data_IF_581936336825
#
_entry.id   IF_581936336825
#
_cell.length_a   1.000
_cell.length_b   1.000
_cell.length_c   1.000
_cell.angle_alpha   90.00
_cell.angle_beta   90.00
_cell.angle_gamma   90.00
#
_symmetry.space_group_name_H-M   'P 1'
#
loop_
_entity.id
_entity.type
_entity.pdbx_description
1 polymer ?
#
# COMPACT_ATOMS: atom_id res chain seq x y z
N UNK A 1 11.38 -32.32 33.75
CA UNK A 1 11.42 -32.21 32.35
C UNK A 1 11.87 -30.73 32.58
N UNK A 2 13.48 -30.66 31.82
CA UNK A 2 13.78 -29.61 31.75
C UNK A 2 13.15 -28.55 30.38
N UNK A 3 13.57 -27.75 30.29
CA UNK A 3 12.48 -27.18 29.04
C UNK A 3 14.02 -26.92 28.07
N UNK A 4 13.45 -26.54 26.59
CA UNK A 4 14.29 -26.57 25.40
C UNK A 4 15.35 -25.70 25.82
N UNK A 5 16.41 -25.75 25.43
CA UNK A 5 17.46 -24.61 25.39
C UNK A 5 17.04 -23.10 24.68
N UNK A 6 17.22 -21.75 25.60
CA UNK A 6 16.69 -20.87 24.85
C UNK A 6 17.62 -20.97 24.24
N UNK A 7 17.88 -20.58 22.54
CA UNK A 7 18.49 -20.21 21.73
C UNK A 7 19.70 -19.06 21.94
N UNK A 8 20.41 -18.92 22.52
CA UNK A 8 21.63 -17.79 22.48
C UNK A 8 21.06 -16.65 20.95
N UNK A 9 20.99 -15.90 20.45
CA UNK A 9 20.77 -15.12 19.51
C UNK A 9 21.71 -14.23 20.34
N UNK A 10 22.92 -14.52 19.33
CA UNK A 10 24.13 -13.12 19.14
C UNK A 10 24.08 -11.63 19.01
N UNK A 11 23.77 -11.01 20.36
CA UNK A 11 23.61 -9.30 20.28
C UNK A 11 23.75 -8.96 18.28
N UNK A 12 22.60 -8.61 18.16
CA UNK A 12 22.54 -8.40 16.55
C UNK A 12 23.21 -6.98 16.39
N UNK A 13 24.57 -7.00 15.96
CA UNK A 13 25.10 -5.31 15.56
C UNK A 13 24.22 -4.50 14.98
N UNK A 14 23.08 -4.92 14.98
CA UNK A 14 22.25 -4.04 13.83
C UNK A 14 22.04 -2.52 14.16
N UNK A 15 22.58 -1.74 13.46
CA UNK A 15 22.74 -0.15 13.31
C UNK A 15 21.18 0.33 13.00
N UNK A 16 20.86 1.44 13.48
CA UNK A 16 19.43 2.01 12.52
C UNK A 16 20.16 2.14 11.62
N UNK A 17 19.03 1.72 10.51
CA UNK A 17 18.98 2.52 9.38
C UNK A 17 17.94 3.71 8.99
N UNK A 18 18.12 4.55 8.54
CA UNK A 18 16.76 5.38 7.78
C UNK A 18 17.23 5.20 5.97
N UNK A 19 15.36 5.24 6.11
CA UNK A 19 14.97 5.19 4.51
C UNK A 19 13.59 6.37 4.34
N UNK A 20 13.13 6.91 3.02
CA UNK A 20 12.72 7.96 3.00
C UNK A 20 11.60 7.09 2.08
N UNK A 21 11.51 6.26 1.08
CA UNK A 21 10.92 5.41 -0.08
C UNK A 21 10.35 4.11 1.03
N UNK A 22 9.14 4.31 -0.14
CA UNK A 22 8.57 2.89 0.07
C UNK A 22 8.50 1.95 -1.29
N UNK A 23 8.71 0.33 -0.70
CA UNK A 23 8.81 -0.46 -1.63
C UNK A 23 7.46 -0.90 -2.28
N UNK A 24 7.13 -1.58 -3.46
CA UNK A 24 6.07 -2.16 -3.84
C UNK A 24 6.70 -3.00 -4.85
N UNK A 25 6.45 -4.45 -4.89
CA UNK A 25 7.05 -5.09 -6.02
C UNK A 25 5.33 -5.92 -6.40
N UNK A 26 4.69 -6.14 -7.22
CA UNK A 26 3.95 -7.57 -7.72
C UNK A 26 4.55 -8.40 -7.49
N UNK A 27 4.12 -9.63 -7.03
CA UNK A 27 4.56 -11.12 -6.74
C UNK A 27 3.87 -11.80 -7.58
N UNK A 28 2.87 -11.77 -7.74
CA UNK A 28 1.78 -13.04 -8.11
C UNK A 28 0.44 -12.18 -8.86
N UNK A 29 0.02 -12.57 -9.65
CA UNK A 29 -1.34 -11.78 -10.68
C UNK A 29 -1.49 -12.90 -11.57
N UNK A 30 -3.28 -12.58 -11.43
CA UNK A 30 -4.20 -13.19 -12.53
C UNK A 30 -5.17 -11.96 -12.84
N UNK A 31 -4.84 -10.75 -13.72
CA UNK A 31 -5.30 -9.60 -13.73
C UNK A 31 -5.07 -9.10 -15.21
N UNK A 32 -6.08 -9.64 -16.53
CA UNK A 32 -6.16 -8.52 -17.40
C UNK A 32 -7.49 -8.16 -17.96
N UNK A 33 -7.69 -7.42 -18.70
CA UNK A 33 -8.44 -6.66 -18.95
C UNK A 33 -9.82 -7.53 -19.60
N UNK A 34 -9.40 -9.09 -20.53
CA UNK A 34 -9.94 -10.44 -20.37
C UNK A 34 -10.96 -10.64 -19.48
N UNK A 35 -10.14 -10.46 -18.60
CA UNK A 35 -11.08 -11.31 -17.40
C UNK A 35 -12.78 -10.24 -17.11
N UNK A 36 -12.35 -9.13 -17.51
CA UNK A 36 -13.40 -8.67 -17.18
C UNK A 36 -14.76 -8.75 -18.59
N UNK A 37 -14.20 -8.56 -19.55
CA UNK A 37 -14.94 -8.99 -20.79
C UNK A 37 -15.82 -10.56 -20.41
N UNK A 38 -14.80 -11.13 -20.06
CA UNK A 38 -15.16 -12.55 -19.79
C UNK A 38 -16.47 -12.62 -19.13
N UNK A 39 -15.90 -12.12 -17.69
CA UNK A 39 -17.05 -12.04 -16.68
C UNK A 39 -18.17 -11.47 -16.96
N UNK A 40 -18.33 -9.95 -17.63
CA UNK A 40 -19.38 -9.04 -17.84
C UNK A 40 -20.29 -10.17 -19.16
N UNK A 41 -19.91 -11.09 -20.31
CA UNK A 41 -20.47 -11.57 -21.14
C UNK A 41 -21.31 -12.87 -20.81
N UNK A 42 -21.10 -13.48 -19.72
CA UNK A 42 -21.55 -14.67 -19.09
C UNK A 42 -23.19 -13.99 -18.81
N UNK A 43 -23.91 -12.71 -18.21
CA UNK A 43 -24.90 -11.97 -17.75
C UNK A 43 -25.29 -12.08 -19.45
N UNK A 44 -24.77 -12.10 -20.43
CA UNK A 44 -25.76 -11.61 -21.87
C UNK A 44 -25.38 -12.79 -22.80
N UNK A 45 -24.48 -13.28 -22.96
CA UNK A 45 -24.00 -14.44 -23.81
C UNK A 45 -24.70 -16.13 -23.18
N UNK A 46 -23.92 -16.48 -22.15
CA UNK A 46 -24.00 -17.56 -21.44
C UNK A 46 -22.49 -18.19 -21.86
N UNK A 47 -22.76 -19.46 -21.96
CA UNK A 47 -21.11 -20.86 -22.06
C UNK A 47 -20.33 -19.94 -23.40
N UNK A 48 -21.32 -18.99 -24.62
CA UNK A 48 -20.87 -19.03 -25.77
C UNK A 48 -19.54 -18.00 -25.92
N UNK A 49 -19.37 -17.51 -24.61
CA UNK A 49 -18.74 -16.17 -24.82
C UNK A 49 -16.85 -16.00 -25.14
N UNK A 50 -16.26 -17.43 -25.18
CA UNK A 50 -15.00 -17.57 -25.37
C UNK A 50 -14.67 -16.72 -26.35
N UNK A 51 -15.30 -17.24 -27.58
CA UNK A 51 -14.65 -17.20 -29.04
C UNK A 51 -14.65 -15.90 -29.52
N UNK A 52 -15.58 -14.58 -28.85
CA UNK A 52 -15.29 -13.08 -29.43
C UNK A 52 -14.28 -12.33 -28.41
N UNK A 53 -13.83 -12.67 -27.82
CA UNK A 53 -12.57 -12.24 -27.06
C UNK A 53 -11.26 -11.38 -27.27
N UNK A 54 -11.29 -11.72 -28.74
CA UNK A 54 -10.40 -11.48 -29.48
C UNK A 54 -10.50 -10.98 -30.67
N UNK A 55 -11.82 -10.79 -31.01
CA UNK A 55 -12.36 -10.68 -32.61
C UNK A 55 -12.30 -9.05 -32.78
N UNK A 56 -12.50 -7.74 -31.72
CA UNK A 56 -12.68 -6.59 -31.98
C UNK A 56 -12.36 -5.86 -30.90
N UNK A 57 -11.20 -4.74 -30.60
CA UNK A 57 -10.67 -4.24 -29.73
C UNK A 57 -11.37 -3.35 -29.41
N UNK A 58 -11.79 -2.45 -30.11
CA UNK A 58 -12.82 -1.29 -29.89
C UNK A 58 -13.98 -1.94 -28.97
N UNK A 59 -14.98 -2.99 -29.65
CA UNK A 59 -15.67 -3.07 -29.25
C UNK A 59 -15.29 -3.54 -27.25
N UNK A 60 -14.28 -3.89 -27.33
CA UNK A 60 -13.92 -4.42 -25.90
C UNK A 60 -13.40 -3.15 -25.15
N UNK A 61 -13.27 -2.07 -25.57
CA UNK A 61 -12.92 -1.01 -24.63
C UNK A 61 -14.49 -0.49 -24.84
N UNK A 62 -14.95 -0.21 -25.48
CA UNK A 62 -16.19 0.19 -25.24
C UNK A 62 -17.28 -0.19 -24.23
N UNK A 63 -17.05 -1.85 -23.59
CA UNK A 63 -18.10 -2.42 -23.35
C UNK A 63 -17.55 -2.21 -21.73
N UNK A 64 -15.63 -2.29 -21.70
CA UNK A 64 -15.57 -1.61 -20.17
C UNK A 64 -15.50 -0.21 -19.85
N UNK A 65 -15.68 0.48 -21.01
CA UNK A 65 -16.00 1.88 -20.16
C UNK A 65 -17.67 2.26 -19.84
N UNK A 66 -18.56 1.46 -20.40
CA UNK A 66 -19.67 0.84 -20.07
C UNK A 66 -19.94 0.59 -19.09
N UNK A 67 -19.22 -0.67 -18.55
CA UNK A 67 -19.26 -0.80 -16.93
C UNK A 67 -18.45 -0.32 -16.20
N UNK A 68 -17.80 0.90 -16.33
CA UNK A 68 -17.02 1.80 -15.65
C UNK A 68 -18.29 2.83 -15.08
N UNK A 69 -18.74 3.24 -16.19
CA UNK A 69 -19.65 4.33 -16.47
C UNK A 69 -20.63 4.22 -15.69
N UNK A 70 -21.52 2.88 -15.90
CA UNK A 70 -22.82 2.69 -15.38
C UNK A 70 -22.59 1.91 -13.75
N UNK A 71 -21.24 1.97 -13.45
CA UNK A 71 -21.16 1.52 -11.88
C UNK A 71 -21.57 0.03 -11.88
N UNK A 72 -21.31 -0.81 -12.79
CA UNK A 72 -21.52 -2.37 -12.92
C UNK A 72 -20.12 -3.10 -12.56
N UNK A 73 -19.71 -3.25 -11.29
CA UNK A 73 -18.80 -3.47 -10.71
C UNK A 73 -18.06 -4.99 -10.32
N UNK A 74 -19.57 -5.95 -10.76
CA UNK A 74 -18.59 -7.27 -10.49
C UNK A 74 -17.61 -7.70 -11.30
N UNK A 75 -17.92 -7.55 -13.02
CA UNK A 75 -16.80 -7.98 -14.00
C UNK A 75 -15.53 -7.93 -12.95
N UNK A 76 -15.35 -6.26 -12.34
CA UNK A 76 -13.81 -6.28 -12.35
C UNK A 76 -13.52 -7.01 -10.98
N UNK A 77 -14.11 -7.68 -10.30
CA UNK A 77 -13.71 -8.91 -9.03
C UNK A 77 -13.01 -10.10 -9.14
N UNK A 78 -13.39 -10.49 -10.71
CA UNK A 78 -13.20 -11.77 -11.69
C UNK A 78 -11.64 -12.06 -11.53
N UNK A 79 -10.47 -11.29 -10.80
CA UNK A 79 -9.02 -11.10 -10.97
C UNK A 79 -8.45 -10.95 -9.68
N UNK A 80 -6.86 -11.17 -9.94
CA UNK A 80 -6.08 -10.83 -8.49
C UNK A 80 -4.48 -10.31 -8.34
N UNK A 81 -4.39 -9.56 -8.01
CA UNK A 81 -3.05 -9.03 -7.89
C UNK A 81 -2.41 -8.92 -6.49
N UNK A 82 -1.91 -9.34 -6.24
CA UNK A 82 -0.65 -9.43 -5.00
C UNK A 82 0.75 -8.87 -5.06
N UNK A 83 0.67 -7.81 -3.74
CA UNK A 83 2.09 -7.08 -3.89
C UNK A 83 2.82 -7.56 -2.70
N UNK A 84 4.09 -7.26 -2.79
CA UNK A 84 4.61 -7.48 -1.65
C UNK A 84 5.43 -6.02 -1.51
N UNK A 85 5.32 -5.15 -0.24
CA UNK A 85 4.95 -3.89 -0.01
C UNK A 85 5.84 -3.98 1.56
N UNK A 86 6.52 -2.78 1.31
CA UNK A 86 7.58 -2.54 2.47
C UNK A 86 7.75 -1.13 2.60
N UNK A 87 6.88 -0.71 3.93
CA UNK A 87 6.49 0.47 3.87
C UNK A 87 6.73 0.96 5.67
N UNK A 88 6.36 2.13 6.52
CA UNK A 88 6.30 2.22 7.56
C UNK A 88 4.93 1.79 8.13
N UNK A 89 5.04 1.40 9.60
CA UNK A 89 3.62 1.15 10.18
C UNK A 89 2.41 1.92 10.05
N UNK A 90 2.86 3.34 10.22
CA UNK A 90 1.84 4.08 10.39
C UNK A 90 1.11 4.06 8.86
N UNK A 91 1.95 3.69 7.77
CA UNK A 91 1.44 3.95 6.07
C UNK A 91 0.54 2.52 6.14
N UNK A 92 0.72 1.38 6.86
CA UNK A 92 -0.01 0.11 6.67
C UNK A 92 -1.18 0.42 7.86
N UNK A 93 -0.98 0.44 8.69
CA UNK A 93 -2.67 1.33 9.92
C UNK A 93 -3.58 2.27 8.66
N UNK A 94 -2.91 2.94 7.69
CA UNK A 94 -3.88 3.15 7.02
C UNK A 94 -4.69 2.46 5.57
N UNK A 95 -3.44 1.51 4.99
CA UNK A 95 -3.76 0.42 4.30
C UNK A 95 -4.54 -0.27 4.73
N UNK A 96 -4.44 -0.69 5.71
CA UNK A 96 -5.62 -2.16 6.48
C UNK A 96 -6.64 -1.55 6.58
N UNK A 97 -6.94 -0.52 6.89
CA UNK A 97 -8.42 -0.03 6.56
C UNK A 97 -9.48 -0.40 5.42
N UNK A 98 -9.46 -0.87 4.57
CA UNK A 98 -9.45 -0.89 3.06
C UNK A 98 -9.99 -2.57 3.14
N UNK A 99 -10.68 -3.27 3.81
CA UNK A 99 -11.45 -4.27 3.87
C UNK A 99 -11.99 -5.34 2.81
N UNK A 100 -12.88 -4.73 1.77
CA UNK A 100 -13.43 -5.78 0.80
C UNK A 100 -12.60 -5.43 0.25
N UNK A 101 -12.11 -7.20 -0.64
CA UNK A 101 -11.32 -7.50 -1.32
C UNK A 101 -10.28 -7.48 -1.48
N UNK A 102 -9.66 -7.12 -0.15
CA UNK A 102 -8.25 -7.42 0.43
C UNK A 102 -8.06 -8.46 1.56
N UNK A 103 -6.48 -9.11 1.24
CA UNK A 103 -6.48 -9.91 2.05
C UNK A 103 -4.33 -9.47 2.41
N UNK A 104 -4.45 -9.36 3.44
CA UNK A 104 -3.29 -9.37 4.13
C UNK A 104 -2.61 -10.52 4.95
N UNK A 105 -1.38 -10.04 4.84
CA UNK A 105 -0.17 -11.01 5.67
C UNK A 105 1.01 -10.53 5.91
N UNK A 106 1.41 -9.77 7.54
CA UNK A 106 2.30 -8.67 7.79
C UNK A 106 3.51 -9.44 8.46
N UNK A 107 4.35 -9.01 8.49
CA UNK A 107 5.47 -9.87 9.09
C UNK A 107 5.30 -9.04 10.71
N UNK A 108 5.24 -10.63 11.72
CA UNK A 108 5.05 -9.80 12.97
C UNK A 108 6.12 -9.63 14.10
N UNK A 109 6.21 -9.07 14.51
CA UNK A 109 7.38 -8.43 15.93
C UNK A 109 6.95 -9.49 17.05
N UNK A 110 5.92 -10.45 17.24
CA UNK A 110 5.98 -11.52 18.20
C UNK A 110 6.44 -12.74 17.53
N UNK A 111 7.26 -13.01 16.57
CA UNK A 111 7.64 -14.19 16.20
C UNK A 111 9.26 -13.72 15.86
N UNK A 112 9.46 -12.71 15.55
CA UNK A 112 10.99 -12.29 14.88
C UNK A 112 11.53 -10.76 15.90
N UNK A 113 12.47 -10.94 15.92
CA UNK A 113 13.17 -9.68 16.03
C UNK A 113 13.03 -8.64 15.00
N UNK A 114 12.66 -7.44 14.94
CA UNK A 114 12.33 -6.16 14.09
C UNK A 114 13.52 -5.61 13.59
N UNK A 115 13.50 -5.59 12.35
CA UNK A 115 14.98 -5.04 11.71
C UNK A 115 15.43 -3.35 12.19
N UNK A 116 15.77 -3.13 12.38
CA UNK A 116 16.42 -1.65 12.88
C UNK A 116 16.34 -0.24 11.56
N UNK A 117 14.91 -0.77 10.58
CA UNK A 117 14.86 -0.23 9.33
C UNK A 117 13.80 1.27 9.62
N UNK A 118 14.11 2.78 9.74
CA UNK A 118 13.23 3.39 10.07
C UNK A 118 12.70 4.28 9.13
N UNK A 119 11.56 5.27 8.87
CA UNK A 119 11.46 5.93 8.04
C UNK A 119 11.66 7.32 8.45
N UNK A 120 12.38 8.47 7.83
CA UNK A 120 12.41 9.37 8.15
C UNK A 120 12.63 10.48 6.63
N UNK A 121 11.32 11.28 5.97
CA UNK A 121 10.90 12.31 4.93
C UNK A 121 12.48 12.84 4.53
N UNK A 122 12.34 12.65 3.38
CA UNK A 122 13.23 13.28 2.46
C UNK A 122 12.79 14.67 2.26
N UNK A 123 14.12 15.36 1.47
CA UNK A 123 14.24 17.00 1.29
C UNK A 123 12.48 17.72 0.51
N UNK A 124 11.82 16.80 -0.35
CA UNK A 124 10.68 17.05 -1.29
C UNK A 124 10.09 16.63 -0.44
N UNK A 125 9.34 16.30 0.97
CA UNK A 125 8.56 15.46 1.88
C UNK A 125 7.80 17.63 2.18
N UNK A 126 6.87 17.82 1.82
CA UNK A 126 6.29 19.13 2.78
C UNK A 126 5.83 18.56 3.98
N UNK A 127 6.72 19.34 5.15
CA UNK A 127 6.39 19.47 6.76
C UNK A 127 5.47 20.30 6.89
N UNK A 128 5.17 21.41 6.28
CA UNK A 128 4.27 22.27 7.03
C UNK A 128 2.73 22.06 6.88
N UNK A 129 1.88 21.82 7.43
CA UNK A 129 0.67 22.06 7.66
C UNK A 129 0.04 23.53 7.77
N UNK A 130 -0.78 24.13 6.76
CA UNK A 130 -0.93 25.04 7.11
C UNK A 130 -3.09 24.79 6.72
N UNK A 131 -3.71 26.01 7.10
CA UNK A 131 -5.51 25.81 6.84
C UNK A 131 -6.22 25.48 8.26
N UNK A 132 -7.04 24.86 7.88
CA UNK A 132 -8.08 24.57 9.34
C UNK A 132 -8.35 23.03 9.08
N UNK A 133 -8.72 22.56 10.34
CA UNK A 133 -9.49 21.02 10.22
C UNK A 133 -10.43 20.38 8.72
N UNK A 134 -10.18 19.57 8.14
CA UNK A 134 -11.29 19.45 7.08
C UNK A 134 -10.36 20.10 5.83
N UNK A 135 -9.42 21.26 5.52
CA UNK A 135 -8.94 21.86 4.52
C UNK A 135 -7.33 22.41 5.20
N UNK A 136 -6.56 21.22 5.51
CA UNK A 136 -5.04 21.33 5.71
C UNK A 136 -4.24 21.19 3.92
N UNK A 137 -3.35 22.38 4.12
CA UNK A 137 -2.49 22.22 2.56
C UNK A 137 -1.29 21.58 3.52
N UNK A 138 -0.78 21.05 3.11
CA UNK A 138 1.07 20.85 3.10
C UNK A 138 1.36 22.03 2.19
N UNK A 139 2.74 22.80 2.96
CA UNK A 139 3.66 22.77 2.16
C UNK A 139 5.07 22.73 2.44
N UNK A 140 6.04 23.63 1.83
CA UNK A 140 7.39 23.01 1.82
C UNK A 140 7.50 23.54 3.26
N UNK A 141 8.19 23.21 3.75
CA UNK A 141 9.30 23.03 5.22
C UNK A 141 10.43 24.32 4.59
N UNK A 142 11.14 25.05 5.95
CA UNK A 142 12.33 25.84 6.01
C UNK A 142 13.30 24.33 5.95
N UNK A 143 14.82 25.03 5.23
CA UNK A 143 15.68 24.16 5.79
C UNK A 143 16.08 23.89 6.88
N UNK A 144 15.90 24.69 8.02
CA UNK A 144 15.95 24.32 9.70
C UNK A 144 15.23 23.63 9.75
N UNK A 145 13.45 23.56 9.59
CA UNK A 145 12.63 22.70 9.81
C UNK A 145 12.82 21.28 9.42
N UNK A 146 13.63 21.12 7.83
CA UNK A 146 14.49 20.03 7.87
C UNK A 146 15.08 19.12 8.47
N UNK A 147 16.22 19.46 8.71
CA UNK A 147 17.03 19.69 9.63
C UNK A 147 16.68 19.03 10.78
N UNK A 148 15.53 19.80 11.38
CA UNK A 148 15.02 18.99 12.80
C UNK A 148 15.03 18.17 12.55
N UNK A 149 14.01 18.26 11.29
CA UNK A 149 13.00 17.04 11.84
C UNK A 149 13.56 15.88 11.09
N UNK A 150 14.53 15.99 10.30
CA UNK A 150 15.71 13.93 10.10
C UNK A 150 16.42 13.91 11.55
N UNK A 151 17.00 15.51 12.22
CA UNK A 151 17.77 14.67 13.43
C UNK A 151 16.90 14.24 14.78
N UNK A 152 15.75 15.03 15.01
CA UNK A 152 14.93 14.88 16.10
C UNK A 152 14.15 13.31 15.78
N UNK A 153 13.81 12.79 14.63
CA UNK A 153 13.42 11.94 14.11
C UNK A 153 14.53 10.74 14.28
N UNK A 154 15.46 10.93 13.62
CA UNK A 154 17.13 9.57 13.97
C UNK A 154 17.20 10.00 15.24
N UNK A 155 17.59 10.67 16.06
CA UNK A 155 17.76 11.03 17.82
C UNK A 155 16.75 9.65 18.49
N UNK A 156 15.32 9.90 18.12
CA UNK A 156 14.45 9.07 18.77
C UNK A 156 14.42 7.54 18.42
N UNK A 157 14.71 7.42 17.33
CA UNK A 157 14.80 5.76 16.31
C UNK A 157 15.62 5.33 17.07
N UNK A 158 16.90 5.79 17.34
CA UNK A 158 18.45 5.01 17.87
C UNK A 158 17.88 4.85 19.49
N UNK A 159 17.50 5.99 20.18
CA UNK A 159 17.17 5.55 21.24
C UNK A 159 15.96 4.53 21.41
N UNK A 160 14.91 4.56 20.82
CA UNK A 160 14.11 3.59 21.16
C UNK A 160 14.43 2.21 20.73
N UNK A 161 15.07 1.98 19.53
CA UNK A 161 15.82 0.72 19.40
C UNK A 161 16.98 0.12 20.36
N UNK A 162 17.88 0.82 20.76
CA UNK A 162 18.46 0.83 22.02
C UNK A 162 17.98 0.20 23.32
N UNK A 163 16.81 0.67 23.55
CA UNK A 163 15.55 0.64 24.91
C UNK A 163 15.15 -0.82 24.44
N UNK A 164 14.44 -1.12 22.97
CA UNK A 164 14.42 -2.41 22.52
C UNK A 164 15.39 -3.89 22.60
N UNK A 165 16.62 -3.44 22.56
CA UNK A 165 17.54 -4.27 22.44
C UNK A 165 17.61 -4.78 23.94
N UNK A 166 18.21 -3.48 24.81
CA UNK A 166 17.73 -3.48 26.51
C UNK A 166 17.00 -4.65 26.87
N UNK A 167 15.99 -4.59 26.64
CA UNK A 167 14.69 -5.37 26.86
C UNK A 167 14.73 -6.84 26.42
N UNK A 168 15.30 -7.15 25.00
CA UNK A 168 15.57 -8.40 24.60
C UNK A 168 16.32 -8.90 25.31
N UNK A 169 17.65 -8.49 26.03
CA UNK A 169 19.10 -8.52 26.16
C UNK A 169 19.13 -9.34 27.81
N UNK A 170 17.44 -8.69 28.24
CA UNK A 170 16.93 -9.13 29.62
C UNK A 170 15.83 -9.79 29.26
N UNK A 171 15.65 -10.43 28.13
CA UNK A 171 15.07 -12.03 28.27
C UNK A 171 13.26 -11.22 28.36
N UNK A 172 13.53 -9.98 28.18
CA UNK A 172 11.56 -9.60 27.99
C UNK A 172 11.36 -10.24 26.22
N UNK A 173 10.05 -10.76 26.84
CA UNK A 173 9.59 -11.12 25.24
C UNK A 173 9.14 -10.37 24.12
N UNK A 174 9.42 -10.82 22.87
CA UNK A 174 9.62 -9.64 21.81
C UNK A 174 8.38 -9.07 21.89
N UNK A 175 7.11 -9.91 21.90
CA UNK A 175 5.72 -8.89 22.55
C UNK A 175 5.47 -7.74 23.06
N UNK A 176 6.35 -8.05 24.22
CA UNK A 176 6.25 -6.72 25.06
C UNK A 176 7.13 -5.99 24.64
N UNK A 177 8.71 -6.14 24.33
CA UNK A 177 9.54 -5.56 23.79
C UNK A 177 9.44 -4.55 23.05
N UNK A 178 9.10 -5.02 21.61
CA UNK A 178 8.77 -4.38 20.61
C UNK A 178 7.60 -2.83 20.77
N UNK A 179 7.10 -2.80 22.00
CA UNK A 179 6.12 -1.76 22.51
C UNK A 179 6.43 -0.50 22.34
N UNK A 180 7.98 -0.16 22.67
CA UNK A 180 8.75 0.89 22.76
C UNK A 180 9.12 1.86 21.37
N UNK A 181 9.23 0.65 20.57
CA UNK A 181 9.42 1.02 19.21
C UNK A 181 8.12 1.96 18.42
N UNK A 182 8.48 3.06 17.36
CA UNK A 182 7.65 3.93 17.13
C UNK A 182 6.49 3.71 15.81
N UNK A 183 6.14 3.99 15.04
CA UNK A 183 4.84 3.60 14.25
C UNK A 183 6.03 4.09 13.14
N UNK A 184 7.20 4.69 13.13
CA UNK A 184 8.26 5.26 11.58
C UNK A 184 9.03 3.53 11.37
N UNK A 185 8.73 2.71 12.48
CA UNK A 185 9.65 1.43 12.07
C UNK A 185 8.69 0.78 10.38
N UNK A 186 9.98 0.46 10.12
CA UNK A 186 9.28 -0.44 8.39
C UNK A 186 8.89 -1.78 9.39
N UNK A 187 7.90 -2.03 8.42
CA UNK A 187 6.85 -3.33 8.04
C UNK A 187 6.95 -4.39 6.72
N UNK A 188 7.16 -5.19 6.65
CA UNK A 188 6.81 -5.81 5.19
C UNK A 188 5.59 -6.54 5.47
N UNK A 189 4.76 -6.54 4.18
CA UNK A 189 3.60 -7.40 3.93
C UNK A 189 3.06 -7.80 2.60
N UNK A 190 2.55 -9.21 2.37
CA UNK A 190 2.00 -9.16 1.45
C UNK A 190 0.22 -8.82 1.81
N UNK A 191 -0.16 -8.22 0.44
CA UNK A 191 -1.03 -7.56 0.06
C UNK A 191 -1.88 -8.05 -1.19
N UNK A 192 -3.00 -8.75 -1.20
CA UNK A 192 -3.85 -9.07 -2.33
C UNK A 192 -5.45 -8.30 -2.46
N UNK A 193 -5.47 -7.92 -3.88
CA UNK A 193 -6.74 -7.67 -4.51
C UNK A 193 -7.20 -7.51 -5.48
N UNK A 194 -8.21 -7.73 -5.92
CA UNK A 194 -9.11 -7.66 -7.02
C UNK A 194 -8.89 -6.27 -7.61
N UNK A 195 -9.41 -5.99 -9.05
CA UNK A 195 -9.05 -4.37 -9.78
C UNK A 195 -9.86 -3.72 -9.01
N UNK A 196 -11.18 -4.07 -8.85
CA UNK A 196 -12.10 -3.29 -8.02
C UNK A 196 -11.56 -2.84 -6.84
N UNK A 197 -11.45 -3.46 -6.04
CA UNK A 197 -10.86 -2.87 -4.97
C UNK A 197 -9.63 -1.95 -4.79
N UNK A 198 -8.55 -2.18 -5.62
CA UNK A 198 -7.64 -1.79 -6.33
C UNK A 198 -7.83 -0.10 -6.87
N UNK A 199 -9.07 -0.19 -7.81
CA UNK A 199 -9.63 1.43 -8.01
C UNK A 199 -10.54 1.76 -6.92
N UNK A 200 -11.09 1.35 -5.96
CA UNK A 200 -11.38 2.07 -4.80
C UNK A 200 -10.41 2.37 -3.45
N UNK A 201 -9.32 1.39 -3.53
CA UNK A 201 -8.04 1.97 -3.01
C UNK A 201 -7.24 3.36 -3.52
N UNK A 202 -7.36 3.36 -4.61
CA UNK A 202 -6.84 4.46 -5.88
C UNK A 202 -7.67 5.54 -5.03
N UNK A 203 -8.83 5.60 -5.61
CA UNK A 203 -10.01 6.65 -5.58
C UNK A 203 -9.59 7.37 -4.34
N UNK A 204 -9.20 6.79 -2.77
CA UNK A 204 -9.05 7.07 -1.52
C UNK A 204 -7.99 7.38 -1.29
N UNK A 205 -6.63 6.85 -1.74
CA UNK A 205 -5.18 6.59 -1.54
C UNK A 205 -4.25 7.92 -2.59
N UNK A 206 -4.97 8.51 -3.40
CA UNK A 206 -4.18 9.14 -4.60
C UNK A 206 -4.85 10.17 -4.87
N UNK A 207 -4.12 11.23 -4.96
CA UNK A 207 -4.58 12.54 -5.32
C UNK A 207 -4.42 12.65 -6.58
N UNK A 208 -5.63 13.40 -7.32
CA UNK A 208 -4.93 12.87 -9.18
C UNK A 208 -5.67 13.85 -9.81
N UNK A 209 -5.62 15.00 -11.07
CA UNK A 209 -6.33 15.89 -11.58
C UNK A 209 -7.82 15.64 -11.93
N UNK A 210 -7.63 14.17 -12.48
CA UNK A 210 -8.46 13.51 -13.31
C UNK A 210 -9.89 12.82 -12.10
N UNK A 211 -9.90 13.05 -10.94
CA UNK A 211 -10.27 12.83 -9.71
C UNK A 211 -12.02 13.52 -9.78
N UNK A 212 -12.85 13.02 -10.16
CA UNK A 212 -14.46 13.58 -9.93
C UNK A 212 -14.34 14.27 -8.60
N UNK A 213 -14.04 13.30 -7.04
CA UNK A 213 -13.99 13.74 -5.87
C UNK A 213 -12.41 14.00 -5.41
N UNK A 214 -11.71 14.75 -4.51
CA UNK A 214 -10.81 15.07 -3.97
C UNK A 214 -10.21 14.00 -3.03
N UNK A 215 -8.97 12.93 -3.03
CA UNK A 215 -8.59 12.74 -1.69
C UNK A 215 -7.36 13.46 -1.32
N UNK A 216 -7.39 13.67 0.14
CA UNK A 216 -5.94 14.04 0.78
C UNK A 216 -5.40 12.65 1.43
N UNK A 217 -4.91 12.05 1.20
CA UNK A 217 -4.08 10.89 1.49
C UNK A 217 -2.92 11.47 2.09
N UNK A 218 -2.29 10.81 3.69
CA UNK A 218 -0.66 10.96 3.80
C UNK A 218 -0.23 10.62 1.89
N UNK A 219 1.08 11.37 2.54
CA UNK A 219 1.80 11.11 1.11
C UNK A 219 2.79 9.85 1.38
N UNK A 220 2.83 9.40 2.40
CA UNK A 220 3.54 8.32 2.30
C UNK A 220 2.40 6.80 1.64
N UNK A 221 1.45 6.82 1.76
CA UNK A 221 0.32 5.59 1.51
C UNK A 221 -0.02 6.22 0.29
N UNK A 222 -0.11 7.41 -0.48
CA UNK A 222 -0.22 7.87 -1.91
C UNK A 222 1.19 7.30 -2.58
N UNK A 223 2.68 6.92 -2.12
CA UNK A 223 3.42 6.48 -3.07
C UNK A 223 3.34 5.14 -3.34
N UNK A 224 2.58 4.26 -2.06
CA UNK A 224 2.16 3.08 -2.28
C UNK A 224 0.89 2.90 -3.16
N UNK A 225 0.16 3.68 -3.17
CA UNK A 225 -0.82 3.74 -4.52
C UNK A 225 -0.24 3.79 -5.65
N UNK A 226 0.14 4.93 -5.96
CA UNK A 226 1.30 5.39 -7.50
C UNK A 226 2.09 4.32 -8.08
N UNK A 227 2.79 3.19 -7.14
CA UNK A 227 3.71 2.67 -7.19
C UNK A 227 2.32 1.06 -8.28
N UNK A 228 1.63 1.11 -7.04
CA UNK A 228 0.54 -0.50 -7.58
C UNK A 228 -0.28 -0.04 -8.55
N UNK A 229 -0.88 1.14 -8.66
CA UNK A 229 -1.45 1.99 -10.09
C UNK A 229 -0.45 1.67 -11.37
N UNK A 230 1.02 2.09 -10.92
CA UNK A 230 1.90 1.52 -12.45
C UNK A 230 2.30 0.07 -12.63
N UNK A 231 1.96 -0.54 -11.48
CA UNK A 231 1.77 -1.89 -12.07
C UNK A 231 0.26 -2.50 -12.40
N UNK A 232 -0.97 -1.94 -12.86
CA UNK A 232 -2.00 -2.47 -12.77
C UNK A 232 -2.43 -1.92 -14.09
N UNK A 233 -1.85 -0.41 -14.63
CA UNK A 233 -1.97 -0.06 -16.01
C UNK A 233 -1.71 -0.85 -16.59
N UNK A 234 -0.38 -1.69 -16.55
CA UNK A 234 0.58 -2.72 -17.75
C UNK A 234 -0.61 -3.74 -17.61
N UNK A 235 -1.12 -4.14 -16.70
CA UNK A 235 -2.14 -5.12 -16.55
C UNK A 235 -3.10 -5.33 -17.20
N UNK A 236 -4.20 -4.47 -16.76
CA UNK A 236 -4.74 -4.04 -17.26
C UNK A 236 -5.41 -2.26 -18.03
N UNK A 237 -4.67 -2.21 -19.04
CA UNK A 237 -4.64 -0.98 -19.73
C UNK A 237 -5.92 -0.21 -19.77
N UNK A 238 -7.11 -0.73 -20.51
CA UNK A 238 -8.32 -0.47 -21.11
C UNK A 238 -8.82 -0.29 -19.71
N UNK A 239 -8.98 -1.09 -18.29
CA UNK A 239 -10.27 -0.73 -17.73
C UNK A 239 -9.13 0.56 -16.75
N UNK A 240 -7.67 0.44 -16.70
CA UNK A 240 -7.04 1.52 -15.94
C UNK A 240 -7.57 2.92 -17.01
N UNK A 241 -7.46 3.14 -18.59
CA UNK A 241 -7.65 4.19 -18.88
C UNK A 241 -9.33 4.58 -18.82
N UNK A 242 -10.22 3.20 -18.63
CA UNK A 242 -11.88 3.57 -18.35
C UNK A 242 -11.97 4.39 -16.74
N UNK A 243 -11.04 4.26 -16.26
CA UNK A 243 -11.02 4.80 -14.20
C UNK A 243 -11.22 5.92 -14.36
N UNK A 244 -10.19 5.93 -15.37
CA UNK A 244 -9.53 7.70 -15.18
C UNK A 244 -10.54 8.19 -16.03
N UNK A 245 -10.51 8.26 -17.15
CA UNK A 245 -11.80 8.83 -17.94
C UNK A 245 -12.97 9.34 -17.01
N UNK A 246 -13.83 8.00 -16.25
CA UNK A 246 -14.98 8.03 -15.30
C UNK A 246 -14.39 8.36 -13.98
N UNK A 247 -13.30 9.83 -14.07
CA UNK A 247 -13.08 10.60 -12.59
C UNK A 247 -12.62 9.76 -11.60
N UNK A 248 -12.03 8.45 -12.06
CA UNK A 248 -11.23 7.80 -10.64
C UNK A 248 -12.39 7.17 -9.76
N UNK A 249 -13.47 7.02 -10.48
CA UNK A 249 -14.37 6.54 -9.19
C UNK A 249 -14.83 4.98 -9.32
N UNK A 250 -14.25 4.56 -8.76
CA UNK A 250 -14.21 2.51 -8.57
C UNK A 250 -15.80 2.34 -9.02
N UNK A 251 -16.21 1.38 -9.54
CA UNK A 251 -17.70 1.02 -10.23
C UNK A 251 -17.78 -0.31 -9.46
#
# INVERSE_FOLDING_TARGET
>A
MEGPPVSETAASDLKPSFRSDVTVELVKHSAADSDVLWAARVSTAGEQSLDELQKDPERSKGLINYLMRDRHGSPFEHNSMTFFISAPIFVFREFMRHRVGWSYNEESGRYRELEPVFYVPDAERKLVQEGRPGKYVFVEGTSAQQELTARVMEDSYVQAYEAYQEMLAAGVAREVARSVLPVGLFSSMYATCNARSLMHFLGLRTQHELAAVPSFPQREIEMVGEKMEQHWAKLMPLTYAAYNANGRVAP
#
